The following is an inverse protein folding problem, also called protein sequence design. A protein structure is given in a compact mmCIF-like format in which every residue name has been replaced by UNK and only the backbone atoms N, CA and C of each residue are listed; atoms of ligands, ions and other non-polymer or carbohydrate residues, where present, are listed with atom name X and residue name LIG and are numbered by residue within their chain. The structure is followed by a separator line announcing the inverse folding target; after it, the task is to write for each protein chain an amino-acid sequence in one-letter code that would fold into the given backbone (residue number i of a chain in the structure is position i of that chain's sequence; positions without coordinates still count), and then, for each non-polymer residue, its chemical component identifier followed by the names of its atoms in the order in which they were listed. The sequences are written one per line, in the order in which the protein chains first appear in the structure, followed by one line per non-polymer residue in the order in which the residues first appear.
data_IF_369563588952
#
_entry.id   IF_369563588952
#
_cell.length_a   1.000
_cell.length_b   1.000
_cell.length_c   1.000
_cell.angle_alpha   90.00
_cell.angle_beta   90.00
_cell.angle_gamma   90.00
#
_symmetry.space_group_name_H-M   'P 1'
#
loop_
_entity.id
_entity.type
_entity.pdbx_description
1 polymer ?
#
# COMPACT_ATOMS: atom_id res chain seq x y z
N UNK A 1 -1.08 8.19 -3.49
CA UNK A 1 0.14 8.33 -4.23
C UNK A 1 1.65 8.48 -3.15
N UNK A 2 1.06 9.24 -2.59
CA UNK A 2 2.53 9.97 -2.03
C UNK A 2 3.58 8.89 -1.11
N UNK A 3 2.80 7.63 -0.49
CA UNK A 3 3.73 6.56 0.20
C UNK A 3 4.34 6.05 -0.82
N UNK A 4 3.74 5.47 -1.59
CA UNK A 4 5.02 4.75 -2.95
C UNK A 4 6.00 6.49 -3.65
N UNK A 5 5.66 7.04 -3.83
CA UNK A 5 6.37 8.14 -4.30
C UNK A 5 7.66 7.77 -3.22
N UNK A 6 7.60 8.27 -1.60
CA UNK A 6 8.64 7.99 -0.97
C UNK A 6 9.90 6.94 -0.85
N UNK A 7 8.87 5.44 -1.41
CA UNK A 7 9.75 4.49 -1.20
C UNK A 7 10.32 4.45 -2.77
N UNK A 8 10.02 4.97 -3.71
CA UNK A 8 11.05 5.16 -5.22
C UNK A 8 12.16 6.02 -4.30
N UNK A 9 12.04 7.39 -3.70
CA UNK A 9 13.10 8.11 -3.59
C UNK A 9 13.89 7.50 -2.41
N UNK A 10 13.87 6.09 -1.64
CA UNK A 10 14.40 5.83 -0.61
C UNK A 10 14.14 6.62 0.67
N UNK A 11 13.13 7.19 0.67
CA UNK A 11 12.60 8.31 1.54
C UNK A 11 11.59 7.39 2.70
N UNK A 12 10.83 6.30 2.29
CA UNK A 12 10.53 5.86 3.43
C UNK A 12 10.38 4.05 2.59
N UNK A 13 10.48 2.87 4.08
CA UNK A 13 10.78 1.67 3.28
C UNK A 13 9.54 1.26 2.73
N UNK A 14 10.13 -0.12 1.91
CA UNK A 14 8.74 -0.59 0.70
C UNK A 14 7.54 -0.85 2.03
N UNK A 15 7.94 -1.02 3.43
CA UNK A 15 6.90 -1.84 4.00
C UNK A 15 5.29 -0.65 4.16
N UNK A 16 6.01 0.46 4.01
CA UNK A 16 5.36 1.80 4.09
C UNK A 16 3.97 1.92 2.69
N UNK A 17 4.84 1.30 1.59
CA UNK A 17 3.83 1.71 0.25
C UNK A 17 3.23 0.61 0.79
N UNK A 18 3.16 -0.61 0.92
CA UNK A 18 2.88 -2.11 0.69
C UNK A 18 1.50 -1.93 1.93
N UNK A 19 1.66 -1.03 3.17
CA UNK A 19 0.76 -0.75 3.75
C UNK A 19 -0.48 0.25 3.16
N UNK A 20 0.19 1.35 2.83
CA UNK A 20 -0.67 2.20 1.94
C UNK A 20 -1.85 1.86 0.64
N UNK A 21 -1.22 0.53 0.13
CA UNK A 21 -1.74 -0.09 -0.63
C UNK A 21 -2.93 -1.26 0.10
N UNK A 22 -2.75 -2.00 0.77
CA UNK A 22 -3.97 -2.66 1.38
C UNK A 22 -4.92 -1.72 2.46
N UNK A 23 -4.56 -0.55 2.81
CA UNK A 23 -5.60 0.16 3.27
C UNK A 23 -6.56 0.71 1.86
N UNK A 24 -5.92 1.27 0.61
CA UNK A 24 -6.76 1.44 -0.66
C UNK A 24 -7.03 0.39 -0.97
N UNK A 25 -6.91 -0.55 -1.07
CA UNK A 25 -7.62 -1.98 -1.74
C UNK A 25 -8.43 -2.33 -1.19
N UNK A 26 -8.55 -2.56 0.37
CA UNK A 26 -9.80 -2.70 1.22
C UNK A 26 -10.79 -1.32 0.79
N UNK A 27 -10.78 -0.11 0.92
CA UNK A 27 -11.53 1.23 1.05
C UNK A 27 -12.18 0.67 -0.33
N UNK A 28 -11.44 0.31 -1.11
CA UNK A 28 -11.99 -0.24 -2.82
C UNK A 28 -12.69 -1.38 -3.01
N UNK A 29 -12.65 -2.14 -1.60
CA UNK A 29 -13.14 -3.47 -1.77
C UNK A 29 -13.01 -4.46 -2.82
N UNK A 30 -11.14 -4.02 -3.90
CA UNK A 30 -10.51 -4.64 -4.25
C UNK A 30 -9.29 -5.61 -3.53
N UNK A 31 -9.36 -6.08 -2.83
CA UNK A 31 -8.13 -6.51 -2.29
C UNK A 31 -8.96 -8.02 -2.39
N UNK A 32 -7.91 -8.73 -3.33
CA UNK A 32 -8.23 -10.14 -3.09
C UNK A 32 -7.10 -11.00 -2.35
N UNK A 33 -7.86 -12.06 -1.70
CA UNK A 33 -7.12 -12.78 -0.98
C UNK A 33 -7.20 -12.38 0.88
N UNK A 34 -8.52 -11.63 0.95
CA UNK A 34 -8.72 -11.46 2.48
C UNK A 34 -10.22 -12.23 2.82
N UNK A 35 -9.73 -13.71 2.38
CA UNK A 35 -10.46 -14.60 2.97
C UNK A 35 -9.58 -15.46 3.02
N UNK A 36 -9.86 -15.57 4.95
CA UNK A 36 -9.55 -16.61 5.39
C UNK A 36 -9.99 -17.99 5.52
#
# INVERSE_FOLDING_TARGET
MEACLGVIRGEKPPRVARQAFIVAAKDARILLGEQI
#
